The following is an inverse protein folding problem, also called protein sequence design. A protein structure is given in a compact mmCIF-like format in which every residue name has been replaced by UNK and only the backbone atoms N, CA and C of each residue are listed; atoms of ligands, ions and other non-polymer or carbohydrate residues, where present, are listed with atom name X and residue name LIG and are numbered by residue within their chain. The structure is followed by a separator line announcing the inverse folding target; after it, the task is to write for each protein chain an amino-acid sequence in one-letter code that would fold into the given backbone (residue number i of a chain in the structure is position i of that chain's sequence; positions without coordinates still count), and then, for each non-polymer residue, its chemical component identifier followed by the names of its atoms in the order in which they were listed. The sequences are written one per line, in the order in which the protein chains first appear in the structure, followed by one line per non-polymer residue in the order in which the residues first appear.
data_IF_508820113267
#
_entry.id   IF_508820113267
#
_cell.length_a   1.000
_cell.length_b   1.000
_cell.length_c   1.000
_cell.angle_alpha   90.00
_cell.angle_beta   90.00
_cell.angle_gamma   90.00
#
_symmetry.space_group_name_H-M   'P 1'
#
loop_
_entity.id
_entity.type
_entity.pdbx_description
1 polymer ?
#
# COMPACT_ATOMS: atom_id res chain seq x y z
N UNK A 1 -13.17 28.40 13.13
CA UNK A 1 -11.93 27.45 12.87
C UNK A 1 -10.71 28.31 13.36
N UNK A 2 -9.74 27.24 13.71
CA UNK A 2 -8.91 28.34 14.44
C UNK A 2 -7.66 28.33 13.49
N UNK A 3 -6.69 29.55 13.95
CA UNK A 3 -5.87 30.19 12.48
C UNK A 3 -4.97 29.31 12.58
N UNK A 4 -4.18 28.23 13.62
CA UNK A 4 -3.37 26.94 13.55
C UNK A 4 -3.66 26.14 12.54
N UNK A 5 -4.57 25.83 12.25
CA UNK A 5 -5.54 24.80 11.46
C UNK A 5 -5.53 25.48 9.99
N UNK A 6 -5.93 26.80 9.80
CA UNK A 6 -5.74 27.14 8.40
C UNK A 6 -4.08 27.35 7.81
N UNK A 7 -3.39 27.04 8.69
CA UNK A 7 -2.26 27.24 8.19
C UNK A 7 -1.52 26.11 8.06
N UNK A 8 -2.20 24.94 8.87
CA UNK A 8 -1.38 24.27 8.05
C UNK A 8 -2.04 23.25 7.19
N UNK A 9 -3.63 24.06 6.93
CA UNK A 9 -4.33 23.53 5.64
C UNK A 9 -3.35 24.05 3.99
N UNK A 10 -2.86 25.42 4.61
CA UNK A 10 -2.45 25.94 3.47
C UNK A 10 -0.64 25.36 3.16
N UNK A 11 -0.12 25.06 4.30
CA UNK A 11 0.82 24.54 4.16
C UNK A 11 1.02 22.82 3.53
N UNK A 12 0.09 22.17 3.74
CA UNK A 12 -0.34 20.70 3.08
C UNK A 12 -0.81 20.93 1.92
N UNK A 13 -1.14 22.56 0.77
CA UNK A 13 -1.95 22.67 0.03
C UNK A 13 -0.71 23.13 -1.31
N UNK A 14 0.17 23.58 -0.66
CA UNK A 14 1.58 24.30 -0.89
C UNK A 14 2.60 22.99 -1.12
N UNK A 15 2.50 21.72 -0.13
CA UNK A 15 2.76 21.16 -0.79
C UNK A 15 2.28 20.03 -2.02
N UNK A 16 1.58 19.78 -2.28
CA UNK A 16 0.37 19.18 -3.24
C UNK A 16 1.21 19.93 -4.28
N UNK A 17 0.56 21.32 -4.50
CA UNK A 17 1.11 21.86 -5.58
C UNK A 17 2.45 21.69 -5.83
N UNK A 18 3.55 22.26 -4.71
CA UNK A 18 4.80 22.29 -5.46
C UNK A 18 5.14 20.62 -5.38
N UNK A 19 4.33 19.58 -5.34
CA UNK A 19 5.04 18.78 -6.06
C UNK A 19 4.11 17.86 -7.88
N UNK A 20 3.21 18.92 -7.80
CA UNK A 20 2.54 18.81 -9.00
C UNK A 20 3.07 18.98 -10.41
N UNK A 21 3.56 17.64 -11.62
CA UNK A 21 4.00 17.53 -12.82
C UNK A 21 3.43 18.41 -13.84
N UNK A 22 2.25 18.76 -13.42
CA UNK A 22 1.04 18.73 -14.68
C UNK A 22 0.24 17.67 -15.20
N UNK A 23 0.15 17.38 -13.56
CA UNK A 23 -1.07 15.93 -13.85
C UNK A 23 -1.37 14.77 -13.46
N UNK A 24 0.19 14.76 -12.83
CA UNK A 24 0.44 13.71 -11.80
C UNK A 24 1.32 14.31 -10.45
N UNK A 25 1.35 13.81 -9.43
CA UNK A 25 2.43 13.98 -8.25
C UNK A 25 3.38 13.14 -8.38
N UNK A 26 4.83 14.05 -7.65
CA UNK A 26 5.35 12.98 -7.26
C UNK A 26 5.30 13.18 -5.65
N UNK A 27 6.06 11.76 -5.12
CA UNK A 27 6.37 12.00 -3.33
C UNK A 27 7.02 13.41 -2.63
N UNK A 28 8.25 13.59 -3.00
CA UNK A 28 8.88 14.51 -3.06
C UNK A 28 9.95 14.89 -3.81
N UNK A 29 10.53 15.96 -4.68
CA UNK A 29 11.61 16.50 -5.05
C UNK A 29 12.78 16.11 -4.80
N UNK A 30 13.42 15.31 -5.18
CA UNK A 30 15.17 15.32 -5.16
C UNK A 30 14.85 13.54 -4.50
N UNK A 31 14.20 13.05 -3.62
CA UNK A 31 14.30 11.48 -3.31
C UNK A 31 13.53 10.55 -4.36
N UNK A 32 12.15 10.56 -4.62
CA UNK A 32 11.19 10.21 -5.14
C UNK A 32 10.62 11.13 -6.51
N UNK A 33 11.38 10.91 -7.86
CA UNK A 33 11.08 12.00 -8.56
C UNK A 33 9.61 11.31 -9.62
N UNK A 34 9.29 10.14 -9.50
CA UNK A 34 8.59 9.90 -10.25
C UNK A 34 6.89 9.42 -10.00
N UNK A 35 6.11 9.36 -10.26
CA UNK A 35 4.77 9.21 -9.63
C UNK A 35 4.61 7.36 -9.29
N UNK A 36 4.22 7.80 -7.92
CA UNK A 36 4.17 6.51 -6.88
C UNK A 36 2.40 6.07 -6.73
N UNK A 37 2.55 4.88 -7.02
CA UNK A 37 0.99 3.97 -7.40
C UNK A 37 -0.15 4.71 -5.95
N UNK A 38 0.18 4.31 -4.71
CA UNK A 38 -0.68 4.69 -3.82
C UNK A 38 -0.40 5.95 -3.09
N UNK A 39 0.90 6.79 -3.53
CA UNK A 39 1.28 8.17 -2.91
C UNK A 39 -0.33 8.96 -3.88
N UNK A 40 -0.11 8.87 -5.25
CA UNK A 40 -1.11 9.61 -6.28
C UNK A 40 -2.71 9.38 -5.47
N UNK A 41 -3.05 8.09 -5.20
CA UNK A 41 -4.62 8.17 -4.55
C UNK A 41 -4.15 8.95 -3.23
N UNK A 42 -3.41 8.57 -2.06
CA UNK A 42 -3.24 9.98 -1.49
C UNK A 42 -3.68 11.62 -1.85
N UNK A 43 -2.31 11.84 -2.86
CA UNK A 43 -1.99 13.24 -3.29
C UNK A 43 -3.83 13.79 -4.27
N UNK A 44 -4.59 12.44 -4.59
CA UNK A 44 -5.59 12.63 -5.23
C UNK A 44 -6.85 13.04 -4.12
N UNK A 45 -6.50 12.25 -3.19
CA UNK A 45 -7.66 12.94 -1.66
C UNK A 45 -7.40 13.95 -1.57
N UNK A 46 -6.23 14.58 -1.18
CA UNK A 46 -6.10 15.32 -0.88
C UNK A 46 -6.03 16.82 -2.02
N UNK A 47 -5.92 16.70 -2.64
CA UNK A 47 -6.39 17.59 -3.48
C UNK A 47 -7.90 17.80 -3.93
N UNK A 48 -8.90 16.50 -3.52
CA UNK A 48 -10.42 16.80 -3.87
C UNK A 48 -10.83 18.25 -2.63
N UNK A 49 -10.10 18.59 -1.72
CA UNK A 49 -10.38 19.62 -0.87
C UNK A 49 -10.70 20.55 -1.44
N UNK A 50 -10.17 21.28 -2.93
CA UNK A 50 -9.48 22.03 -3.10
C UNK A 50 -9.53 22.33 -4.80
N UNK A 51 -9.55 20.96 -5.16
CA UNK A 51 -9.20 20.98 -6.82
C UNK A 51 -9.71 19.95 -7.19
N UNK A 52 -10.96 19.70 -7.17
CA UNK A 52 -11.68 17.93 -7.46
C UNK A 52 -11.26 17.76 -9.40
N UNK A 53 -11.29 18.56 -9.68
CA UNK A 53 -10.45 18.40 -11.22
C UNK A 53 -9.25 17.75 -11.20
N UNK A 54 -8.40 18.77 -10.34
CA UNK A 54 -6.90 17.73 -10.48
C UNK A 54 -6.27 16.66 -9.88
N UNK A 55 -7.89 16.03 -8.78
CA UNK A 55 -7.87 15.03 -8.19
C UNK A 55 -8.45 13.66 -9.10
N UNK A 56 -9.37 13.79 -10.12
CA UNK A 56 -9.41 13.21 -11.01
C UNK A 56 -8.72 12.74 -12.21
N UNK A 57 -7.60 14.06 -12.66
CA UNK A 57 -6.38 14.02 -13.58
C UNK A 57 -5.53 13.49 -12.74
N UNK A 58 -5.42 13.21 -11.34
CA UNK A 58 -4.46 12.42 -11.06
C UNK A 58 -4.24 11.13 -10.80
N UNK A 59 -5.98 10.56 -10.67
CA UNK A 59 -6.22 9.03 -10.70
C UNK A 59 -6.24 8.42 -12.36
N UNK A 60 -6.74 9.56 -13.20
CA UNK A 60 -6.63 8.97 -14.50
C UNK A 60 -5.45 8.49 -14.71
N UNK A 61 -4.27 9.78 -14.87
CA UNK A 61 -3.44 9.66 -14.76
C UNK A 61 -2.53 8.59 -14.27
N UNK A 62 -2.80 8.20 -13.63
CA UNK A 62 -2.04 6.92 -12.76
C UNK A 62 -2.72 5.60 -13.38
N UNK A 63 -3.88 5.54 -13.67
CA UNK A 63 -4.18 4.01 -14.26
C UNK A 63 -4.24 4.33 -15.97
N UNK A 64 -3.99 5.60 -16.45
CA UNK A 64 -3.18 5.56 -17.71
C UNK A 64 -1.57 4.58 -17.78
N UNK A 65 -1.02 4.32 -16.62
CA UNK A 65 -0.14 3.48 -16.57
C UNK A 65 -0.46 1.86 -16.11
N UNK A 66 -1.74 1.59 -16.23
CA UNK A 66 -2.05 0.10 -16.71
C UNK A 66 -1.77 -0.70 -16.91
N UNK A 67 -0.85 -2.34 -16.21
CA UNK A 67 -0.59 -3.11 -17.52
C UNK A 67 -1.84 -3.74 -18.31
N UNK A 68 -1.40 -4.61 -19.48
CA UNK A 68 -2.85 -5.47 -20.26
C UNK A 68 -3.04 -6.49 -19.02
N UNK A 69 -2.52 -7.07 -18.01
CA UNK A 69 -2.97 -8.11 -17.08
C UNK A 69 -3.62 -7.33 -16.51
N UNK A 70 -4.03 -6.17 -16.24
CA UNK A 70 -4.91 -5.51 -15.10
C UNK A 70 -4.04 -4.83 -14.01
N UNK A 71 -2.36 -5.10 -13.32
CA UNK A 71 -1.55 -5.03 -12.89
C UNK A 71 -1.33 -3.22 -12.80
N UNK A 72 -1.70 -2.71 -11.78
CA UNK A 72 -1.11 -1.43 -11.70
C UNK A 72 0.17 -0.94 -10.97
N UNK A 73 1.25 -0.30 -11.80
CA UNK A 73 2.22 -0.71 -11.13
C UNK A 73 2.52 0.39 -10.11
N UNK A 74 4.01 -0.06 -9.25
CA UNK A 74 4.18 0.97 -8.18
C UNK A 74 4.49 1.71 -8.49
N UNK A 75 5.26 2.47 -9.82
CA UNK A 75 6.00 3.52 -9.94
C UNK A 75 5.88 3.45 -11.95
N UNK A 76 5.29 4.25 -11.99
CA UNK A 76 5.11 5.34 -13.26
C UNK A 76 6.74 6.06 -13.62
N UNK A 77 7.44 5.94 -14.40
CA UNK A 77 8.80 6.77 -15.17
C UNK A 77 8.61 7.11 -16.24
N UNK A 78 7.40 8.47 -15.69
CA UNK A 78 7.00 9.43 -16.29
C UNK A 78 7.75 10.56 -17.05
N UNK A 79 9.09 11.00 -16.52
CA UNK A 79 10.41 11.51 -16.77
C UNK A 79 11.73 11.10 -16.69
N UNK A 80 12.79 11.40 -17.51
CA UNK A 80 13.75 11.03 -17.14
C UNK A 80 14.95 11.40 -15.94
N UNK A 81 15.58 10.56 -15.11
CA UNK A 81 16.21 10.85 -14.03
C UNK A 81 17.19 9.78 -13.47
N UNK A 82 18.24 10.41 -14.33
CA UNK A 82 19.60 9.21 -14.25
C UNK A 82 20.37 8.98 -13.28
N UNK A 83 20.03 9.54 -11.97
CA UNK A 83 20.67 9.36 -11.14
C UNK A 83 19.66 8.87 -10.13
N UNK A 84 18.37 8.62 -10.79
CA UNK A 84 17.32 7.72 -9.68
C UNK A 84 18.00 5.93 -9.77
N UNK A 85 17.83 5.36 -8.60
CA UNK A 85 18.20 3.98 -8.53
C UNK A 85 17.50 3.40 -7.53
N UNK A 86 16.53 2.12 -8.15
CA UNK A 86 16.65 1.02 -9.42
C UNK A 86 15.72 2.14 -10.60
N UNK A 87 16.34 2.55 -11.52
CA UNK A 87 15.80 3.10 -12.73
C UNK A 87 15.00 2.36 -13.82
N UNK A 88 14.14 2.69 -14.60
CA UNK A 88 13.60 1.75 -15.81
C UNK A 88 14.51 1.08 -16.32
N UNK A 89 15.69 0.90 -16.73
CA UNK A 89 16.47 0.00 -17.49
C UNK A 89 16.61 -1.28 -16.20
N UNK A 90 17.10 -1.04 -15.01
CA UNK A 90 16.85 -2.12 -13.90
C UNK A 90 15.91 -2.97 -13.96
N UNK A 91 14.65 -2.48 -13.96
CA UNK A 91 13.19 -2.91 -14.12
C UNK A 91 12.52 -3.77 -15.38
N UNK A 92 13.29 -3.43 -16.09
CA UNK A 92 13.23 -3.87 -17.83
C UNK A 92 12.13 -4.13 -18.20
N UNK A 93 11.01 -3.10 -17.77
CA UNK A 93 9.39 -3.37 -18.05
C UNK A 93 9.09 -3.07 -19.67
N UNK A 94 10.21 -2.42 -20.11
CA UNK A 94 9.86 -1.44 -21.93
C UNK A 94 9.08 -2.15 -22.30
N UNK A 95 8.25 -1.89 -22.68
CA UNK A 95 7.11 -2.37 -23.86
C UNK A 95 5.96 -4.13 -22.92
N UNK A 96 6.10 -3.68 -22.11
CA UNK A 96 5.19 -4.50 -20.96
C UNK A 96 4.00 -3.64 -20.50
N UNK A 97 3.57 -2.41 -20.25
CA UNK A 97 2.74 -1.55 -20.31
C UNK A 97 2.85 -0.49 -20.82
N UNK A 98 1.78 0.56 -20.76
CA UNK A 98 1.83 1.54 -21.87
C UNK A 98 2.63 3.11 -21.39
N UNK A 99 3.09 2.78 -20.30
CA UNK A 99 4.23 3.59 -19.62
C UNK A 99 5.43 2.70 -19.13
N UNK A 100 7.24 2.95 -19.12
CA UNK A 100 7.78 2.45 -18.19
C UNK A 100 7.57 2.68 -16.71
N UNK A 101 7.54 1.35 -16.08
CA UNK A 101 7.12 1.41 -14.83
C UNK A 101 7.65 0.47 -14.36
N UNK A 102 7.58 0.49 -12.72
CA UNK A 102 7.80 -1.00 -11.96
C UNK A 102 7.45 -1.94 -12.07
N UNK A 103 8.08 -3.22 -12.09
CA UNK A 103 6.96 -4.92 -12.06
C UNK A 103 6.52 -5.45 -11.02
N UNK A 104 6.24 -4.51 -10.23
CA UNK A 104 5.14 -5.11 -8.95
C UNK A 104 4.31 -3.63 -8.94
N UNK A 105 3.18 -4.22 -7.73
CA UNK A 105 2.30 -3.18 -7.51
C UNK A 105 2.79 -2.67 -5.97
N UNK A 106 1.34 -2.20 -5.90
CA UNK A 106 1.47 -1.24 -4.42
C UNK A 106 0.40 -1.37 -3.27
N UNK A 107 0.09 -1.18 -2.38
CA UNK A 107 -1.26 -1.29 -1.15
C UNK A 107 -2.19 -1.05 -2.30
N UNK A 108 -3.37 -0.97 -3.15
CA UNK A 108 -4.46 -0.77 -3.32
C UNK A 108 -5.51 0.12 -3.10
N UNK A 109 -5.31 1.26 -2.64
CA UNK A 109 -5.82 2.47 -1.68
C UNK A 109 -6.84 3.40 -2.84
N UNK A 110 -6.57 3.12 -3.83
CA UNK A 110 -7.23 4.22 -4.97
C UNK A 110 -8.55 3.81 -4.75
N UNK A 111 -9.23 2.47 -4.67
CA UNK A 111 -10.33 2.59 -4.96
C UNK A 111 -11.41 3.23 -4.06
N UNK A 112 -10.93 3.12 -2.55
CA UNK A 112 -11.37 4.43 -1.55
C UNK A 112 -11.28 5.33 -1.33
N UNK A 113 -10.22 6.47 -1.97
CA UNK A 113 -10.00 7.66 -2.33
C UNK A 113 -10.91 7.93 -3.71
N UNK A 114 -10.98 7.02 -4.72
CA UNK A 114 -11.76 7.23 -5.68
C UNK A 114 -13.60 7.07 -5.61
N UNK A 115 -13.64 6.71 -4.46
CA UNK A 115 -14.81 6.89 -3.57
C UNK A 115 -15.58 8.16 -2.86
N UNK A 116 -14.66 8.51 -2.07
CA UNK A 116 -13.91 9.60 -1.26
C UNK A 116 -14.26 10.83 -2.37
N UNK A 117 -13.81 10.92 -3.46
CA UNK A 117 -13.71 11.84 -4.28
C UNK A 117 -15.40 11.66 -4.88
N UNK A 118 -15.52 10.46 -5.49
CA UNK A 118 -16.53 10.72 -6.10
C UNK A 118 -18.23 11.14 -5.23
N UNK A 119 -17.33 11.10 -3.67
CA UNK A 119 -18.85 11.31 -2.68
C UNK A 119 -19.02 12.66 -2.61
N UNK A 120 -18.22 13.41 -3.21
CA UNK A 120 -18.18 15.16 -3.03
C UNK A 120 -18.75 15.77 -4.13
N UNK A 121 -18.62 15.10 -5.45
CA UNK A 121 -19.54 15.49 -6.42
C UNK A 121 -19.98 14.48 -7.22
N UNK A 122 -20.99 13.45 -6.72
CA UNK A 122 -21.79 12.31 -7.55
C UNK A 122 -22.28 12.62 -8.96
N UNK A 123 -22.21 13.72 -9.63
CA UNK A 123 -23.02 14.37 -10.24
C UNK A 123 -21.70 14.21 -11.53
N UNK A 124 -20.81 15.14 -11.45
CA UNK A 124 -19.30 15.49 -11.82
C UNK A 124 -18.56 14.37 -12.49
N UNK A 125 -18.15 13.47 -10.93
CA UNK A 125 -17.31 12.17 -10.57
C UNK A 125 -17.90 11.35 -11.44
N UNK A 126 -19.36 10.86 -12.12
CA UNK A 126 -20.16 10.05 -12.44
C UNK A 126 -19.12 9.09 -14.19
N UNK A 127 -19.03 9.98 -14.65
CA UNK A 127 -18.26 9.65 -15.93
C UNK A 127 -16.74 8.94 -15.55
N UNK A 128 -15.98 10.13 -14.75
CA UNK A 128 -14.81 9.38 -14.08
C UNK A 128 -14.92 7.91 -13.43
N UNK A 129 -16.08 7.89 -13.03
CA UNK A 129 -16.13 6.61 -12.35
C UNK A 129 -16.92 5.14 -13.15
N UNK A 130 -17.53 5.82 -14.18
CA UNK A 130 -17.91 4.61 -15.10
C UNK A 130 -16.30 4.32 -16.06
N UNK A 131 -15.57 4.97 -16.17
CA UNK A 131 -14.54 5.15 -16.63
C UNK A 131 -12.79 4.24 -16.19
N UNK A 132 -13.30 4.15 -14.96
CA UNK A 132 -12.32 3.90 -13.84
C UNK A 132 -12.83 2.58 -13.61
N UNK A 133 -14.21 2.25 -13.17
CA UNK A 133 -14.29 0.64 -12.42
C UNK A 133 -13.77 -0.35 -12.96
N UNK A 134 -14.18 -0.47 -14.16
CA UNK A 134 -13.22 -1.65 -14.79
C UNK A 134 -11.80 -1.62 -15.11
N UNK A 135 -11.34 -0.54 -14.77
CA UNK A 135 -9.86 -0.75 -14.27
C UNK A 135 -9.04 -0.91 -13.21
N UNK A 136 -10.02 -0.30 -11.97
CA UNK A 136 -9.88 -0.61 -10.67
C UNK A 136 -10.29 -2.39 -10.48
N UNK A 137 -11.39 -3.04 -11.06
CA UNK A 137 -12.04 -4.16 -10.81
C UNK A 137 -10.62 -5.15 -11.63
N UNK A 138 -10.29 -4.48 -13.05
CA UNK A 138 -8.80 -5.49 -13.65
C UNK A 138 -8.08 -5.56 -12.31
N UNK A 139 -7.28 -4.61 -11.95
CA UNK A 139 -6.69 -4.99 -11.07
C UNK A 139 -6.32 -5.51 -9.66
N UNK A 140 -8.27 -5.04 -8.88
CA UNK A 140 -8.58 -6.07 -7.86
C UNK A 140 -8.37 -7.67 -8.02
N UNK A 141 -8.89 -7.57 -9.51
CA UNK A 141 -8.76 -9.37 -10.09
C UNK A 141 -7.08 -9.84 -10.09
N UNK A 142 -6.44 -9.05 -10.96
CA UNK A 142 -5.06 -8.95 -10.75
C UNK A 142 -4.51 -10.03 -9.36
N UNK A 143 -4.81 -9.08 -8.31
CA UNK A 143 -4.52 -9.24 -6.98
C UNK A 143 -5.29 -11.02 -6.46
N UNK A 144 -6.73 -11.15 -7.24
CA UNK A 144 -7.13 -12.12 -6.48
C UNK A 144 -6.02 -13.39 -7.77
N UNK A 145 -5.94 -13.20 -8.86
CA UNK A 145 -5.06 -14.35 -9.46
C UNK A 145 -4.01 -14.29 -9.35
N UNK A 146 -2.71 -13.22 -8.92
CA UNK A 146 -1.60 -13.98 -8.49
C UNK A 146 -1.14 -13.65 -7.21
N UNK A 147 -1.71 -13.02 -6.26
CA UNK A 147 -1.47 -12.66 -5.19
C UNK A 147 -1.91 -12.65 -3.71
N UNK A 148 -3.43 -13.84 -4.21
CA UNK A 148 -4.04 -14.47 -3.03
C UNK A 148 -3.64 -16.08 -2.81
N UNK A 149 -2.75 -16.09 -1.62
CA UNK A 149 -3.16 -17.53 -1.41
C UNK A 149 -3.95 -18.29 -0.94
N UNK A 150 -3.57 -19.87 -0.49
CA UNK A 150 -4.71 -20.53 -0.43
C UNK A 150 -5.40 -20.32 0.39
N UNK A 151 -4.76 -19.43 1.67
CA UNK A 151 -6.07 -18.77 3.24
C UNK A 151 -6.63 -17.90 2.90
N UNK A 152 -6.31 -17.36 1.68
CA UNK A 152 -7.38 -16.16 1.50
C UNK A 152 -6.56 -14.78 1.74
N UNK A 153 -5.59 -14.88 2.20
CA UNK A 153 -4.39 -13.80 2.28
C UNK A 153 -3.64 -13.46 1.47
N UNK A 154 -3.26 -11.98 1.25
CA UNK A 154 -2.94 -11.14 0.29
C UNK A 154 -1.63 -11.31 0.64
N UNK A 155 -0.47 -12.37 -0.37
CA UNK A 155 0.99 -12.13 -0.27
C UNK A 155 1.95 -11.05 -0.54
N UNK A 156 2.84 -11.20 -0.32
CA UNK A 156 3.56 -10.16 -1.42
C UNK A 156 4.88 -11.02 -2.20
N UNK A 157 5.57 -10.83 -3.04
CA UNK A 157 6.56 -11.43 -3.81
C UNK A 157 7.58 -10.55 -3.48
N UNK A 158 7.71 -9.31 -3.08
CA UNK A 158 8.98 -7.97 -2.86
C UNK A 158 8.69 -7.27 -2.28
N UNK A 159 9.54 -6.75 -0.80
CA UNK A 159 9.08 -6.18 0.47
C UNK A 159 8.49 -4.82 0.05
N UNK A 160 8.99 -4.24 -1.42
CA UNK A 160 8.31 -2.84 -1.51
C UNK A 160 6.94 -2.92 -2.01
N UNK A 161 6.35 -3.84 -2.61
CA UNK A 161 5.07 -3.99 -2.47
C UNK A 161 4.09 -3.63 -1.33
N UNK A 162 4.47 -3.66 0.02
CA UNK A 162 4.31 -3.73 1.20
C UNK A 162 3.85 -2.10 1.59
N UNK A 163 4.70 -1.38 0.53
CA UNK A 163 4.78 0.21 1.27
C UNK A 163 5.38 0.12 2.63
N UNK A 164 6.09 -0.75 2.96
CA UNK A 164 6.94 -1.14 4.34
C UNK A 164 8.19 -0.95 4.50
N UNK A 165 8.76 -0.91 3.19
CA UNK A 165 10.20 -2.20 2.63
C UNK A 165 10.67 -2.72 3.90
N UNK A 166 11.59 -1.76 4.90
CA UNK A 166 12.51 -3.02 5.65
C UNK A 166 11.68 -3.18 7.52
N UNK A 167 10.15 -3.23 6.96
CA UNK A 167 9.39 -3.83 8.23
C UNK A 167 10.32 -5.52 8.58
N UNK A 168 10.32 -5.62 10.23
CA UNK A 168 11.07 -7.02 10.55
C UNK A 168 9.77 -7.98 10.48
N UNK A 169 8.70 -7.90 9.80
CA UNK A 169 7.93 -8.78 9.01
C UNK A 169 8.77 -9.81 8.06
N UNK A 170 9.73 -9.02 7.27
CA UNK A 170 10.31 -8.99 6.14
C UNK A 170 11.17 -10.22 6.71
N UNK A 171 11.95 -10.28 7.40
CA UNK A 171 13.20 -10.73 8.00
C UNK A 171 13.42 -12.50 7.97
N UNK A 172 12.80 -13.03 8.13
CA UNK A 172 12.57 -14.45 8.14
C UNK A 172 12.78 -14.78 6.71
N UNK A 173 11.58 -14.52 5.88
CA UNK A 173 11.67 -14.73 4.41
C UNK A 173 13.24 -14.26 3.82
N UNK A 174 13.43 -13.28 3.68
CA UNK A 174 14.52 -12.55 3.91
C UNK A 174 15.83 -12.88 2.98
N UNK A 175 16.12 -13.42 4.50
CA UNK A 175 17.51 -13.90 5.55
C UNK A 175 17.38 -15.76 4.75
N UNK A 176 16.61 -15.93 3.57
CA UNK A 176 16.87 -17.52 2.89
C UNK A 176 17.10 -16.67 1.65
N UNK A 177 17.24 -15.83 0.73
CA UNK A 177 17.80 -14.92 -0.15
C UNK A 177 19.15 -14.98 0.04
N UNK A 178 19.70 -15.43 -1.12
CA UNK A 178 21.43 -15.50 -1.44
C UNK A 178 21.31 -14.69 -2.71
N UNK A 179 21.71 -13.17 -2.63
CA UNK A 179 21.69 -12.47 -3.85
C UNK A 179 22.93 -12.60 -4.33
N UNK A 180 22.72 -12.96 -5.66
CA UNK A 180 24.14 -12.93 -6.83
C UNK A 180 24.52 -12.10 -8.08
N UNK A 181 25.20 -11.74 -8.11
CA UNK A 181 25.36 -10.83 -9.90
C UNK A 181 24.50 -9.98 -9.06
N UNK A 182 25.23 -8.84 -8.14
CA UNK A 182 23.90 -7.50 -8.05
C UNK A 182 24.77 -6.50 -8.81
N UNK A 183 26.27 -6.35 -8.50
CA UNK A 183 26.70 -5.49 -10.22
C UNK A 183 27.11 -4.65 -8.34
N UNK A 184 27.86 -3.44 -8.78
CA UNK A 184 27.85 -2.27 -8.12
C UNK A 184 26.92 -1.12 -8.35
N UNK A 185 26.41 -0.34 -7.74
CA UNK A 185 25.17 0.61 -8.01
C UNK A 185 25.64 1.59 -6.63
N UNK A 186 24.89 3.13 -7.28
CA UNK A 186 24.30 4.04 -5.39
C UNK A 186 22.89 4.19 -5.30
N UNK A 187 22.68 4.27 -4.48
CA UNK A 187 22.14 4.73 -3.89
C UNK A 187 21.61 6.23 -3.28
N UNK A 188 20.16 6.89 -3.98
CA UNK A 188 20.08 8.31 -4.01
C UNK A 188 19.29 8.22 -2.38
N UNK A 189 18.64 7.21 -1.73
CA UNK A 189 18.40 7.39 -0.60
C UNK A 189 19.25 7.82 0.66
N UNK A 190 20.28 7.15 0.68
CA UNK A 190 21.35 7.43 1.59
C UNK A 190 22.45 8.35 1.37
N UNK A 191 21.97 9.24 0.28
CA UNK A 191 22.55 10.33 0.42
C UNK A 191 21.86 12.11 1.05
N UNK A 192 20.47 11.30 1.27
CA UNK A 192 19.83 12.71 1.62
C UNK A 192 19.80 12.11 2.94
N UNK A 193 19.40 11.15 3.84
CA UNK A 193 19.58 10.87 4.79
C UNK A 193 20.68 10.07 5.67
N UNK A 194 20.40 9.75 7.08
CA UNK A 194 21.51 8.99 7.57
C UNK A 194 22.00 7.83 7.19
N UNK A 195 22.03 7.44 6.38
CA UNK A 195 22.03 5.38 5.87
C UNK A 195 21.71 4.38 7.18
N UNK A 196 22.15 4.69 8.13
CA UNK A 196 21.75 4.23 9.71
C UNK A 196 20.22 4.30 9.63
N UNK A 197 19.46 4.86 9.11
CA UNK A 197 18.40 4.83 9.28
C UNK A 197 17.47 4.22 7.76
N UNK A 198 17.83 3.80 6.89
CA UNK A 198 17.41 3.03 5.55
C UNK A 198 17.70 1.57 5.67
N UNK A 199 17.57 0.70 5.14
CA UNK A 199 17.66 -0.69 4.99
C UNK A 199 19.18 -0.76 4.38
N UNK A 200 19.92 -2.02 5.19
CA UNK A 200 21.09 -2.04 5.15
C UNK A 200 22.07 -2.07 3.36
N UNK A 201 22.99 -2.37 3.23
CA UNK A 201 23.19 -2.24 1.47
C UNK A 201 22.65 -4.24 1.37
N UNK A 202 22.75 -5.08 2.61
CA UNK A 202 23.23 -6.63 2.37
C UNK A 202 20.95 -6.78 2.55
N UNK A 203 20.08 -5.93 3.13
CA UNK A 203 18.97 -5.84 2.11
C UNK A 203 17.99 -4.97 1.16
N UNK A 204 19.33 -4.39 0.78
CA UNK A 204 18.94 -3.70 -0.65
C UNK A 204 19.46 -4.30 -1.19
N UNK A 205 20.63 -5.55 -1.24
CA UNK A 205 21.47 -6.76 -2.57
C UNK A 205 19.84 -7.75 -2.68
N UNK A 206 19.32 -8.18 -1.29
CA UNK A 206 18.38 -8.96 -1.50
C UNK A 206 16.88 -8.33 -2.63
N UNK A 207 16.59 -7.35 -2.09
CA UNK A 207 15.56 -6.28 -3.22
C UNK A 207 15.91 -6.08 -4.21
N UNK A 208 17.31 -5.81 -4.76
CA UNK A 208 17.83 -5.85 -6.00
C UNK A 208 17.61 -7.13 -6.96
N UNK A 209 17.60 -8.08 -6.41
CA UNK A 209 18.43 -9.22 -6.51
C UNK A 209 16.72 -10.19 -6.67
N UNK A 210 15.82 -9.85 -6.41
CA UNK A 210 14.11 -10.02 -6.25
C UNK A 210 13.34 -9.11 -8.26
N UNK A 211 14.35 -7.94 -8.07
CA UNK A 211 13.67 -7.12 -9.13
C UNK A 211 14.79 -7.20 -10.11
N UNK A 212 16.12 -7.81 -10.19
CA UNK A 212 16.52 -8.80 -11.34
C UNK A 212 16.39 -10.13 -11.70
N UNK A 213 15.58 -10.67 -10.94
CA UNK A 213 14.60 -11.87 -11.53
C UNK A 213 13.52 -11.60 -11.80
N UNK A 214 12.93 -10.98 -11.33
CA UNK A 214 11.51 -10.08 -12.68
C UNK A 214 11.67 -10.08 -13.57
N UNK A 215 12.80 -8.69 -13.91
CA UNK A 215 13.47 -8.59 -14.95
C UNK A 215 13.80 -10.01 -15.78
N UNK A 216 14.64 -10.33 -15.68
CA UNK A 216 14.75 -11.49 -16.18
C UNK A 216 13.95 -12.91 -16.77
N UNK A 217 12.64 -12.83 -16.00
CA UNK A 217 11.48 -13.44 -16.19
C UNK A 217 10.61 -12.67 -17.11
N UNK A 218 10.77 -11.36 -17.61
CA UNK A 218 10.03 -10.69 -18.16
C UNK A 218 8.66 -10.11 -17.67
N UNK A 219 8.93 -10.58 -16.19
CA UNK A 219 7.61 -9.75 -15.14
C UNK A 219 6.04 -10.99 -15.86
N UNK A 220 6.36 -12.14 -16.07
CA UNK A 220 5.07 -12.78 -16.72
C UNK A 220 4.89 -13.60 -15.00
N UNK A 221 4.03 -13.53 -14.69
CA UNK A 221 2.90 -13.90 -13.35
C UNK A 221 3.44 -15.43 -13.31
N UNK A 222 2.92 -16.51 -14.48
CA UNK A 222 3.08 -17.51 -14.54
C UNK A 222 4.50 -18.00 -13.73
N UNK A 223 5.46 -17.35 -15.06
CA UNK A 223 6.90 -17.82 -14.27
C UNK A 223 7.27 -17.08 -13.15
N UNK A 224 6.95 -16.17 -12.50
CA UNK A 224 7.22 -15.73 -10.87
C UNK A 224 6.75 -16.74 -10.51
N UNK A 225 4.92 -17.64 -10.48
CA UNK A 225 4.51 -18.00 -9.55
C UNK A 225 5.36 -19.53 -8.98
N UNK A 226 6.14 -19.53 -10.20
CA UNK A 226 6.59 -21.30 -10.27
C UNK A 226 8.05 -21.52 -9.24
N UNK A 227 8.50 -20.36 -8.99
CA UNK A 227 9.84 -20.58 -7.65
C UNK A 227 9.71 -18.99 -7.26
N UNK A 228 8.61 -18.91 -6.15
CA UNK A 228 8.83 -17.67 -5.33
C UNK A 228 9.79 -17.68 -4.33
N UNK A 229 10.67 -17.03 -4.49
CA UNK A 229 12.00 -17.19 -3.09
C UNK A 229 11.63 -16.39 -2.20
N UNK A 230 10.56 -15.25 -2.76
CA UNK A 230 10.58 -14.81 -1.13
C UNK A 230 8.89 -14.39 -1.07
N UNK A 231 8.17 -15.08 -0.43
CA UNK A 231 6.60 -14.92 -0.19
C UNK A 231 5.66 -14.68 1.22
N UNK A 232 5.17 -13.89 1.42
CA UNK A 232 4.71 -13.34 2.81
C UNK A 232 3.52 -12.96 2.71
N UNK A 233 2.49 -13.19 3.08
CA UNK A 233 0.91 -12.81 3.56
C UNK A 233 0.92 -11.48 4.24
N UNK A 234 1.06 -10.71 3.96
CA UNK A 234 0.96 -9.35 4.57
C UNK A 234 -0.45 -8.37 5.05
N UNK A 235 -0.43 -8.41 6.49
CA UNK A 235 -1.78 -7.86 6.69
C UNK A 235 -1.94 -6.61 6.00
N UNK A 236 -1.23 -5.48 5.83
CA UNK A 236 -1.54 -4.24 4.68
C UNK A 236 -2.22 -4.45 4.01
N UNK A 237 -1.69 -5.18 2.70
CA UNK A 237 -2.21 -5.50 1.65
C UNK A 237 -4.09 -6.29 1.59
N UNK A 238 -4.26 -7.15 2.70
CA UNK A 238 -4.98 -8.18 2.62
C UNK A 238 -6.33 -6.66 3.22
N UNK A 239 -5.58 -6.55 4.45
CA UNK A 239 -7.25 -4.97 4.93
C UNK A 239 -7.06 -4.17 3.76
N UNK A 240 -6.37 -3.90 3.05
CA UNK A 240 -6.31 -2.37 2.37
C UNK A 240 -7.49 -2.84 0.54
N UNK A 241 -7.07 -4.48 0.53
CA UNK A 241 -7.28 -4.62 -0.85
C UNK A 241 -8.93 -4.88 -0.19
N UNK A 242 -9.61 -5.67 0.93
CA UNK A 242 -10.97 -6.28 1.46
C UNK A 242 -11.14 -4.73 1.62
N UNK A 243 -10.64 -3.69 2.30
CA UNK A 243 -11.94 -2.51 1.82
C UNK A 243 -11.96 -1.85 0.57
N UNK A 244 -10.73 -1.66 -0.47
CA UNK A 244 -11.04 -1.27 -1.32
C UNK A 244 -12.01 -2.21 -2.77
N UNK A 245 -12.37 -3.66 -1.85
CA UNK A 245 -13.28 -4.36 -2.89
C UNK A 245 -14.57 -3.58 -2.64
N UNK A 246 -14.92 -3.85 -1.04
CA UNK A 246 -16.20 -3.26 -0.55
C UNK A 246 -16.15 -1.68 -0.80
N UNK A 247 -15.47 -1.00 -0.99
CA UNK A 247 -15.52 0.70 -1.52
C UNK A 247 -15.65 0.37 -3.56
N UNK A 248 -14.98 -0.74 -4.18
CA UNK A 248 -15.91 -0.71 -5.25
C UNK A 248 -16.78 -1.37 -5.80
N UNK A 249 -17.25 -2.71 -4.78
CA UNK A 249 -18.70 -2.83 -4.63
C UNK A 249 -19.80 -1.93 -4.44
N UNK A 250 -20.12 -1.44 -3.51
CA UNK A 250 -20.40 0.20 -3.09
C UNK A 250 -20.70 0.95 -4.34
N UNK A 251 -19.75 1.40 -5.00
CA UNK A 251 -19.15 2.36 -6.72
C UNK A 251 -19.98 1.61 -7.22
N UNK A 252 -20.29 -0.03 -7.54
CA UNK A 252 -20.85 -0.68 -8.80
C UNK A 252 -22.03 -1.14 -8.59
N UNK A 253 -22.50 -1.03 -8.07
CA UNK A 253 -24.06 -1.51 -7.39
C UNK A 253 -24.78 0.11 -6.84
N UNK A 254 -24.05 0.99 -6.51
CA UNK A 254 -24.81 2.75 -7.14
C UNK A 254 -25.14 2.88 -8.28
N UNK A 255 -24.45 2.51 -9.31
CA UNK A 255 -24.15 2.93 -10.81
C UNK A 255 -24.83 1.56 -11.52
N UNK A 256 -25.50 0.64 -10.49
CA UNK A 256 -26.65 -0.54 -11.24
C UNK A 256 -25.60 -1.66 -11.79
N UNK A 257 -24.11 -1.45 -11.25
CA UNK A 257 -23.29 -2.78 -12.37
C UNK A 257 -23.57 -4.00 -10.99
N UNK A 258 -23.09 -5.12 -11.51
CA UNK A 258 -23.20 -6.68 -10.78
C UNK A 258 -22.06 -6.85 -9.95
N UNK A 259 -21.90 -7.07 -8.71
CA UNK A 259 -21.16 -6.77 -8.03
C UNK A 259 -20.76 -8.28 -7.38
N UNK A 260 -21.18 -9.66 -7.96
CA UNK A 260 -21.09 -10.92 -7.93
C UNK A 260 -19.74 -11.54 -7.24
N UNK A 261 -18.58 -11.48 -8.37
CA UNK A 261 -17.52 -11.54 -8.53
C UNK A 261 -16.66 -10.48 -7.48
N UNK A 262 -16.96 -9.34 -7.29
CA UNK A 262 -16.53 -8.75 -6.02
C UNK A 262 -17.01 -9.04 -4.87
N UNK A 263 -17.79 -9.26 -4.30
CA UNK A 263 -18.34 -9.75 -3.41
C UNK A 263 -17.78 -11.34 -2.79
N UNK A 264 -17.76 -12.14 -3.91
CA UNK A 264 -17.00 -13.36 -3.84
C UNK A 264 -15.76 -13.02 -3.28
N UNK A 265 -15.07 -11.78 -3.80
CA UNK A 265 -13.14 -11.57 -3.34
C UNK A 265 -13.56 -10.95 -2.14
N UNK A 266 -14.57 -10.33 -1.86
CA UNK A 266 -14.35 -9.89 0.02
C UNK A 266 -14.63 -10.80 0.51
N UNK A 267 -15.61 -11.65 0.37
CA UNK A 267 -15.63 -13.13 1.35
C UNK A 267 -14.04 -14.27 1.40
N UNK A 268 -13.45 -14.08 -0.05
CA UNK A 268 -11.85 -14.76 0.43
C UNK A 268 -11.48 -14.05 0.93
N UNK A 269 -11.25 -12.75 1.19
CA UNK A 269 -10.26 -11.59 1.58
C UNK A 269 -10.46 -11.87 3.13
N UNK A 270 -12.18 -12.09 3.89
CA UNK A 270 -12.14 -12.00 5.51
C UNK A 270 -11.91 -13.51 5.83
N UNK A 271 -11.88 -14.50 4.88
CA UNK A 271 -10.89 -15.86 5.74
C UNK A 271 -9.44 -15.72 5.18
N UNK A 272 -8.89 -14.71 4.31
CA UNK A 272 -7.45 -14.30 4.55
C UNK A 272 -7.49 -13.52 6.08
N UNK A 273 -7.88 -12.70 5.96
CA UNK A 273 -7.47 -11.98 7.69
C UNK A 273 -7.97 -12.52 8.74
N UNK A 274 -9.02 -13.47 8.48
CA UNK A 274 -8.68 -14.13 9.50
C UNK A 274 -7.62 -15.25 10.27
N UNK A 275 -7.17 -15.50 9.02
CA UNK A 275 -5.70 -16.69 9.00
C UNK A 275 -4.65 -15.99 9.38
N UNK A 276 -4.46 -14.54 9.00
CA UNK A 276 -3.61 -13.49 9.63
C UNK A 276 -3.75 -13.33 11.42
N UNK A 277 -4.95 -13.60 11.68
CA UNK A 277 -4.96 -14.07 13.18
C UNK A 277 -3.37 -14.82 13.87
N UNK A 278 -2.65 -14.38 14.85
CA UNK A 278 -1.85 -14.70 15.67
C UNK A 278 -2.78 -15.69 16.70
N UNK A 279 -2.41 -17.01 17.16
CA UNK A 279 -3.34 -17.63 17.68
C UNK A 279 -2.80 -17.72 19.76
N UNK A 280 -1.66 -17.29 19.00
CA UNK A 280 -0.86 -17.14 20.37
C UNK A 280 -1.14 -15.29 20.94
N UNK A 281 -0.68 -14.50 20.09
CA UNK A 281 -0.69 -12.96 20.28
C UNK A 281 -1.89 -12.03 20.37
N UNK A 282 -2.62 -13.13 19.73
CA UNK A 282 -3.94 -12.28 19.30
C UNK A 282 -4.32 -10.82 18.55
N UNK A 283 -2.98 -10.96 17.84
CA UNK A 283 -2.90 -9.56 17.15
C UNK A 283 -2.81 -10.50 15.82
N UNK A 284 -2.86 -9.30 14.48
CA UNK A 284 -2.46 -9.38 13.02
C UNK A 284 -1.35 -9.73 12.96
N UNK A 285 -0.25 -10.62 12.33
CA UNK A 285 0.90 -11.12 12.24
C UNK A 285 0.86 -10.93 10.52
N UNK A 286 1.64 -10.96 9.94
CA UNK A 286 2.31 -11.25 7.93
C UNK A 286 2.94 -12.80 8.75
N UNK A 287 2.97 -13.69 7.70
CA UNK A 287 3.03 -15.17 7.76
C UNK A 287 3.62 -15.29 6.21
N UNK A 288 4.89 -15.98 7.28
CA UNK A 288 6.04 -16.62 5.68
C UNK A 288 5.58 -17.78 5.42
N UNK A 289 5.25 -17.45 4.00
CA UNK A 289 4.17 -18.60 3.62
C UNK A 289 5.46 -19.86 3.11
N UNK A 290 6.25 -19.83 3.31
CA UNK A 290 7.39 -20.92 2.65
C UNK A 290 7.52 -21.86 4.61
N UNK A 291 7.37 -21.29 5.34
CA UNK A 291 7.58 -21.80 6.67
C UNK A 291 6.35 -22.15 6.88
N UNK A 292 5.27 -21.55 7.14
CA UNK A 292 3.87 -21.34 7.30
C UNK A 292 3.41 -20.60 8.89
N UNK A 293 4.48 -20.12 9.47
CA UNK A 293 4.71 -19.29 10.43
C UNK A 293 4.36 -17.78 10.54
N UNK A 294 3.60 -17.49 11.44
CA UNK A 294 3.71 -16.01 12.02
C UNK A 294 5.12 -15.36 12.40
N UNK A 295 5.32 -14.15 11.63
CA UNK A 295 6.10 -13.44 12.23
C UNK A 295 6.16 -12.62 13.84
N UNK A 296 5.11 -13.00 14.52
CA UNK A 296 4.94 -12.61 15.83
C UNK A 296 5.50 -11.02 15.72
N UNK A 297 5.35 -9.96 14.89
CA UNK A 297 5.30 -8.59 15.31
C UNK A 297 4.26 -7.84 15.24
N UNK A 298 4.17 -7.40 16.28
CA UNK A 298 2.81 -6.49 16.55
C UNK A 298 3.41 -4.83 15.71
N UNK A 299 3.01 -5.01 14.39
CA UNK A 299 3.79 -3.64 13.42
C UNK A 299 2.18 -2.88 13.59
N UNK A 300 2.56 -1.50 12.91
CA UNK A 300 0.86 -0.48 12.46
C UNK A 300 0.15 -1.31 11.00
N UNK A 301 0.36 -1.74 10.90
CA UNK A 301 0.06 -2.84 9.85
C UNK A 301 -0.99 -4.24 10.94
N UNK A 302 -0.84 -4.63 11.59
CA UNK A 302 -1.85 -5.00 12.65
C UNK A 302 -3.37 -4.31 12.61
N UNK A 303 -3.06 -2.86 12.99
CA UNK A 303 -4.18 -1.81 13.66
C UNK A 303 -5.08 -1.82 12.24
N UNK A 304 -4.78 -1.99 10.73
CA UNK A 304 -5.39 -1.80 9.72
C UNK A 304 -6.91 -2.60 9.32
N UNK A 305 -6.54 -3.60 10.46
CA UNK A 305 -8.26 -4.38 10.56
C UNK A 305 -9.24 -3.39 11.01
N UNK A 306 -8.77 -2.25 11.29
CA UNK A 306 -9.88 -1.10 11.92
C UNK A 306 -10.66 -0.66 10.87
N UNK A 307 -9.13 -0.33 9.64
CA UNK A 307 -9.83 0.43 8.16
C UNK A 307 -10.91 -0.82 7.37
N UNK A 308 -10.44 -2.15 7.69
CA UNK A 308 -11.48 -2.63 6.89
C UNK A 308 -12.55 -3.49 7.33
N UNK A 309 -13.23 -3.15 8.98
CA UNK A 309 -14.17 -3.05 9.26
C UNK A 309 -13.45 -5.04 9.77
N UNK A 310 -12.78 -4.99 10.40
CA UNK A 310 -12.47 -6.67 11.07
C UNK A 310 -11.50 -7.09 12.30
N UNK A 311 -11.73 -5.50 12.93
CA UNK A 311 -11.08 -5.16 14.26
C UNK A 311 -12.46 -5.47 15.66
N UNK A 312 -11.90 -5.90 16.53
CA UNK A 312 -12.75 -6.30 17.73
C UNK A 312 -12.35 -6.26 18.85
N UNK A 313 -12.89 -6.41 19.77
CA UNK A 313 -12.26 -6.01 21.35
C UNK A 313 -11.12 -6.31 21.66
N UNK A 314 -10.21 -7.08 21.89
CA UNK A 314 -8.96 -7.49 21.88
C UNK A 314 -7.97 -6.78 20.70
N UNK A 315 -8.03 -6.21 19.73
CA UNK A 315 -7.17 -4.69 19.31
C UNK A 315 -8.15 -3.68 19.50
N UNK A 316 -8.99 -3.53 20.13
CA UNK A 316 -9.46 -2.41 20.75
C UNK A 316 -8.09 -1.90 21.87
N UNK A 317 -8.54 -2.90 22.77
CA UNK A 317 -7.46 -3.20 23.91
C UNK A 317 -6.08 -2.52 23.67
N UNK A 318 -5.67 -3.66 22.53
CA UNK A 318 -4.16 -3.25 22.31
C UNK A 318 -3.90 -2.00 21.51
N UNK A 319 -4.81 -1.37 21.00
CA UNK A 319 -4.48 -0.26 20.35
C UNK A 319 -4.97 0.89 21.53
N UNK A 320 -5.17 0.86 22.53
CA UNK A 320 -5.15 1.74 23.67
C UNK A 320 -3.96 1.58 24.36
N UNK A 321 -3.33 0.55 24.59
CA UNK A 321 -2.31 0.17 25.09
C UNK A 321 -1.06 0.68 24.64
N UNK A 322 -1.39 0.76 23.18
CA UNK A 322 0.01 1.03 22.43
C UNK A 322 -0.44 2.69 22.32
N UNK A 323 -1.21 3.19 22.71
CA UNK A 323 -1.33 4.82 22.39
C UNK A 323 -1.30 5.48 23.93
N UNK A 324 -1.67 4.82 24.92
CA UNK A 324 -0.71 5.10 26.09
C UNK A 324 0.58 4.93 26.50
N UNK A 325 0.97 4.50 25.21
CA UNK A 325 2.64 4.56 25.77
C UNK A 325 3.48 5.49 24.84
N UNK A 326 2.78 5.78 23.91
CA UNK A 326 3.73 6.53 22.62
C UNK A 326 3.35 8.29 22.35
N UNK A 327 4.22 8.81 22.35
CA UNK A 327 4.21 9.97 22.04
C UNK A 327 3.10 10.69 21.30
N UNK A 328 3.12 9.89 20.35
CA UNK A 328 3.10 10.01 18.33
C UNK A 328 2.03 8.58 18.27
N UNK A 329 0.91 8.73 18.03
CA UNK A 329 -0.37 7.74 17.44
C UNK A 329 0.83 6.24 16.43
N UNK A 330 0.17 5.47 16.84
CA UNK A 330 0.98 4.35 16.14
C UNK A 330 2.25 4.48 15.32
N UNK A 331 3.26 3.80 15.99
CA UNK A 331 4.52 3.35 15.75
C UNK A 331 4.79 2.21 14.73
N UNK A 332 5.40 1.98 13.55
CA UNK A 332 5.40 1.28 12.64
C UNK A 332 5.69 -0.34 13.08
N UNK A 333 6.82 0.36 14.24
CA UNK A 333 7.07 -1.55 15.52
C UNK A 333 6.65 -1.29 16.69
N UNK A 334 5.93 -2.13 17.39
CA UNK A 334 5.61 -1.93 18.98
C UNK A 334 7.29 -1.35 19.18
N UNK A 335 7.30 -0.15 20.26
CA UNK A 335 8.35 -0.22 21.25
C UNK A 335 9.00 -0.73 21.92
N UNK A 336 8.38 -1.89 22.64
CA UNK A 336 9.04 -3.17 23.52
C UNK A 336 9.50 -4.47 22.78
N UNK A 337 9.30 -4.11 21.61
CA UNK A 337 9.98 -5.03 20.34
C UNK A 337 11.50 -5.22 20.65
N UNK A 338 12.68 -6.41 20.44
CA UNK A 338 13.89 -6.20 20.45
C UNK A 338 14.19 -5.26 19.08
N UNK A 339 13.54 -5.60 18.03
CA UNK A 339 13.83 -5.12 16.92
C UNK A 339 13.71 -3.21 16.70
N UNK A 340 12.61 -2.82 17.41
CA UNK A 340 12.72 -1.41 17.66
C UNK A 340 13.82 -0.47 17.46
N UNK A 341 13.51 0.60 16.58
CA UNK A 341 14.50 1.06 16.17
C UNK A 341 13.85 2.66 15.81
N UNK A 342 13.63 3.73 16.29
CA UNK A 342 12.80 4.92 16.73
C UNK A 342 12.90 6.07 15.29
N UNK A 343 14.09 5.67 15.02
CA UNK A 343 15.24 6.06 13.59
C UNK A 343 14.96 5.63 12.65
N UNK A 344 14.77 4.02 12.45
CA UNK A 344 14.87 2.94 10.96
C UNK A 344 13.99 2.92 10.31
N UNK A 345 13.35 3.93 9.70
CA UNK A 345 12.32 3.30 8.52
C UNK A 345 11.24 3.00 9.36
N UNK A 346 10.75 1.64 8.57
CA UNK A 346 9.68 0.98 9.13
C UNK A 346 9.90 0.29 10.51
N UNK A 347 10.87 0.07 11.04
CA UNK A 347 11.39 -0.57 12.36
C UNK A 347 10.97 0.41 13.76
N UNK A 348 10.84 1.72 13.80
CA UNK A 348 9.71 2.24 14.62
C UNK A 348 8.98 3.92 14.53
N UNK A 349 9.58 4.29 13.53
CA UNK A 349 9.02 5.93 13.20
C UNK A 349 7.41 5.46 13.11
N UNK A 350 6.81 6.47 13.58
CA UNK A 350 5.53 7.04 12.73
C UNK A 350 4.62 7.13 11.72
N UNK A 351 4.16 6.51 10.49
CA UNK A 351 3.87 6.97 9.70
C UNK A 351 2.45 7.30 9.51
N UNK A 352 2.42 9.02 9.10
CA UNK A 352 1.07 9.46 8.79
C UNK A 352 0.24 8.78 8.23
N UNK A 353 0.19 8.22 7.14
CA UNK A 353 -0.50 7.51 6.07
C UNK A 353 -0.90 6.28 6.15
N UNK A 354 -0.12 5.39 7.39
CA UNK A 354 -0.92 4.55 7.91
C UNK A 354 -1.86 4.65 8.95
N UNK A 355 -1.39 5.94 9.30
CA UNK A 355 -2.01 6.03 10.65
C UNK A 355 -3.77 7.04 10.12
N UNK A 356 -3.55 7.73 9.20
CA UNK A 356 -4.76 8.45 8.90
C UNK A 356 -5.97 6.91 8.33
N UNK A 357 -5.12 5.67 7.91
CA UNK A 357 -6.31 4.54 7.45
C UNK A 357 -6.21 3.92 8.61
N UNK A 358 -5.71 3.68 9.30
CA UNK A 358 -6.39 2.92 11.00
C UNK A 358 -7.61 4.19 11.15
N UNK A 359 -7.40 5.46 11.35
CA UNK A 359 -8.13 6.48 12.13
C UNK A 359 -9.55 6.58 11.43
N UNK A 360 -9.55 6.44 10.10
CA UNK A 360 -10.50 6.12 9.17
C UNK A 360 -11.32 5.02 9.34
N UNK A 361 -10.87 4.18 9.62
CA UNK A 361 -11.56 2.87 10.01
C UNK A 361 -12.01 2.78 11.66
N UNK A 362 -11.29 3.36 12.47
CA UNK A 362 -11.75 3.45 13.78
C UNK A 362 -12.87 4.40 13.99
N UNK A 363 -13.19 5.64 13.21
CA UNK A 363 -14.33 6.50 13.60
C UNK A 363 -15.45 5.54 13.14
N UNK A 364 -15.40 4.96 11.89
CA UNK A 364 -16.70 4.10 11.22
C UNK A 364 -16.77 2.80 12.09
N UNK A 365 -16.25 2.72 13.01
CA UNK A 365 -16.58 1.29 14.17
C UNK A 365 -17.03 2.23 15.29
N UNK A 366 -16.83 3.52 15.35
CA UNK A 366 -17.63 4.18 16.52
C UNK A 366 -19.26 4.69 16.20
N UNK A 367 -19.06 4.68 15.19
CA UNK A 367 -20.27 5.42 14.57
C UNK A 367 -21.31 4.13 14.81
N UNK A 368 -20.98 2.71 14.00
CA UNK A 368 -21.32 1.21 14.10
C UNK A 368 -21.91 1.36 15.37
N UNK A 369 -20.96 1.43 16.67
CA UNK A 369 -21.17 1.12 17.95
C UNK A 369 -22.18 2.20 18.25
N UNK A 370 -22.39 3.37 18.17
CA UNK A 370 -23.50 4.30 18.74
C UNK A 370 -24.89 3.89 18.36
N UNK A 371 -24.82 3.04 16.99
CA UNK A 371 -26.06 3.12 16.88
C UNK A 371 -26.68 1.27 17.17
N UNK A 372 -25.76 0.56 17.11
CA UNK A 372 -25.81 -0.70 18.55
C UNK A 372 -26.24 -0.52 19.66
N UNK A 373 -26.05 0.62 20.29
CA UNK A 373 -26.04 0.78 21.74
C UNK A 373 -27.47 1.92 22.10
N UNK A 374 -28.30 2.22 20.56
CA UNK A 374 -29.48 2.94 20.84
C UNK A 374 -30.60 2.17 20.71
N UNK A 375 -30.52 1.04 20.39
CA UNK A 375 -32.12 -0.53 20.96
C UNK A 375 -32.20 -0.38 21.88
#
# INVERSE_FOLDING_TARGET
MNKEVNLLDQRAREVLEGNDKGGYTIPTAGLYPYQWNWDSAFAAWGFSVFDIKRAWQEIETLFAGQWPNGMLPQILFRQDDPDYFPGPTVWGTEGIGPISSSGISQPPVAATFIRAIWEKDQEIGKDHLLSLIPKIKAWHKWFMEWRVSKQGAVFITHPWESGRDNSPDWDSAMSMIVPKDIGEYKRRDTSHVDPSMRPTKADYDRYLWLVQRGNRLGWDETSLAKDQPFSVADPTLTFVLLRANKDLAFMSSTLGLATDEIDQWCRTLEMGCASLRNPETKNFNAINLKSGEHTGHLTSASFLCWYAGMGDKSMLDLLKNTLQDTLYPIPSLDKNSSKFDGLRYWRGPTWPILNALIGLGSVSYTHLRAHETTV
#
